data_IF_708125987440
#
_entry.id   IF_708125987440
#
_cell.length_a   1.000
_cell.length_b   1.000
_cell.length_c   1.000
_cell.angle_alpha   90.00
_cell.angle_beta   90.00
_cell.angle_gamma   90.00
#
_symmetry.space_group_name_H-M   'P 1'
#
loop_
_entity.id
_entity.type
_entity.pdbx_description
1 polymer ?
#
# COMPACT_ATOMS: atom_id res chain seq x y z
N UNK A 1 -5.36 29.99 1.48
CA UNK A 1 -4.75 28.90 0.19
C UNK A 1 -3.80 28.08 0.84
N UNK A 2 -4.22 26.86 0.63
CA UNK A 2 -2.83 26.03 1.44
C UNK A 2 -3.03 24.73 1.82
N UNK A 3 -5.05 24.44 1.80
CA UNK A 3 -5.31 22.88 1.72
C UNK A 3 -4.75 22.21 0.05
N UNK A 4 -4.35 22.70 -0.42
CA UNK A 4 -4.43 22.41 -2.29
C UNK A 4 -3.59 21.86 -2.42
N UNK A 5 -1.80 21.68 -2.16
CA UNK A 5 -0.98 21.56 -2.47
C UNK A 5 -0.52 20.43 -1.75
N UNK A 6 -1.33 19.68 -0.08
CA UNK A 6 -0.79 18.50 -0.23
C UNK A 6 -1.93 17.54 -0.84
N UNK A 7 -2.94 17.63 -1.50
CA UNK A 7 -3.91 16.76 -2.04
C UNK A 7 -3.17 16.48 -3.50
N UNK A 8 -2.63 17.29 -4.19
CA UNK A 8 -1.83 16.87 -5.33
C UNK A 8 -0.77 15.54 -5.15
N UNK A 9 -0.04 15.74 -3.62
CA UNK A 9 0.86 14.31 -3.85
C UNK A 9 0.19 12.76 -3.70
N UNK A 10 -1.23 13.13 -3.89
CA UNK A 10 -1.71 11.86 -4.18
C UNK A 10 -2.74 12.14 -4.84
N UNK A 11 -2.62 11.97 -6.19
CA UNK A 11 -3.27 12.21 -6.86
C UNK A 11 -3.96 10.82 -7.65
N UNK A 12 -5.40 10.41 -7.28
CA UNK A 12 -5.51 8.72 -7.36
C UNK A 12 -5.84 8.90 -9.33
N UNK A 13 -5.50 9.84 -9.73
CA UNK A 13 -5.94 9.21 -11.43
C UNK A 13 -4.58 9.09 -12.28
N UNK A 14 -3.85 8.61 -11.32
CA UNK A 14 -2.78 7.47 -12.31
C UNK A 14 -2.98 6.30 -12.34
N UNK A 15 -3.12 5.65 -13.20
CA UNK A 15 -3.71 4.35 -13.85
C UNK A 15 -2.11 3.52 -12.84
N UNK A 16 -2.77 2.64 -11.32
CA UNK A 16 -1.67 1.48 -10.62
C UNK A 16 -0.52 1.38 -11.28
N UNK A 17 -0.56 0.64 -12.40
CA UNK A 17 0.80 0.50 -13.42
C UNK A 17 1.48 1.66 -14.08
N UNK A 18 0.96 2.50 -13.99
CA UNK A 18 2.41 3.48 -14.37
C UNK A 18 3.13 4.22 -13.20
N UNK A 19 2.26 4.09 -11.86
CA UNK A 19 3.06 3.95 -10.42
C UNK A 19 4.10 2.89 -10.39
N UNK A 20 3.65 2.18 -10.83
CA UNK A 20 4.69 0.59 -10.02
C UNK A 20 5.87 1.10 -11.30
N UNK A 21 5.62 1.03 -13.05
CA UNK A 21 6.77 1.62 -13.70
C UNK A 21 7.55 2.42 -13.29
N UNK A 22 7.16 3.91 -12.71
CA UNK A 22 7.89 4.99 -11.94
C UNK A 22 8.38 4.58 -10.99
N UNK A 23 8.11 3.69 -9.98
CA UNK A 23 8.99 3.06 -9.00
C UNK A 23 9.82 2.32 -9.24
N UNK A 24 9.62 1.46 -9.83
CA UNK A 24 10.71 0.74 -10.50
C UNK A 24 11.53 1.62 -11.27
N UNK A 25 11.40 2.33 -12.50
CA UNK A 25 12.34 3.38 -13.02
C UNK A 25 13.51 4.07 -12.09
N UNK A 26 12.85 4.53 -11.31
CA UNK A 26 13.57 5.20 -10.19
C UNK A 26 14.71 4.25 -9.54
N UNK A 27 14.41 3.35 -9.17
CA UNK A 27 15.45 1.93 -8.71
C UNK A 27 15.87 1.32 -9.88
N UNK A 28 15.93 1.59 -11.07
CA UNK A 28 16.79 0.88 -12.29
C UNK A 28 16.33 -0.64 -12.29
N UNK A 29 15.09 -0.37 -12.73
CA UNK A 29 14.15 -2.03 -12.41
C UNK A 29 14.44 -3.36 -11.59
N UNK A 30 15.47 -2.74 -10.10
CA UNK A 30 15.69 -3.41 -9.17
C UNK A 30 14.22 -3.28 -8.27
N UNK A 31 13.82 -4.46 -8.68
CA UNK A 31 11.99 -4.41 -8.22
C UNK A 31 12.02 -5.02 -6.58
N UNK A 32 13.98 -5.76 -6.07
CA UNK A 32 14.09 -5.70 -4.41
C UNK A 32 14.26 -4.67 -4.06
N UNK A 33 14.87 -3.17 -4.27
CA UNK A 33 14.99 -2.21 -3.91
C UNK A 33 14.05 -0.91 -3.76
N UNK A 34 12.95 -2.00 -5.08
CA UNK A 34 11.73 -0.31 -4.57
C UNK A 34 10.90 -1.19 -3.90
N UNK A 35 11.04 -2.56 -3.52
CA UNK A 35 9.83 -3.18 -2.43
C UNK A 35 10.85 -2.72 -0.79
N UNK A 36 12.06 -2.73 -0.82
CA UNK A 36 12.86 -2.51 0.24
C UNK A 36 12.36 -1.17 0.34
N UNK A 37 12.63 0.40 -0.17
CA UNK A 37 12.08 1.42 0.27
C UNK A 37 10.69 1.65 0.86
N UNK A 38 9.24 0.92 -0.36
CA UNK A 38 8.08 1.46 -0.12
C UNK A 38 7.94 0.26 1.73
N UNK A 39 8.72 -0.56 1.64
CA UNK A 39 8.79 -0.94 2.86
C UNK A 39 9.24 -0.34 4.21
N UNK A 40 9.80 0.57 3.77
CA UNK A 40 10.87 1.37 5.11
C UNK A 40 9.92 3.11 5.00
N UNK A 41 9.20 2.98 3.95
CA UNK A 41 8.34 4.10 4.19
C UNK A 41 7.15 3.42 4.69
N UNK A 42 6.61 1.91 5.23
CA UNK A 42 5.17 2.00 5.36
C UNK A 42 5.69 1.98 7.06
N UNK A 43 6.73 1.78 7.15
CA UNK A 43 7.16 1.62 8.70
C UNK A 43 7.39 2.84 9.31
N UNK A 44 7.81 3.69 8.39
CA UNK A 44 8.18 5.26 8.93
C UNK A 44 6.28 5.81 9.27
N UNK A 45 5.68 6.02 7.85
CA UNK A 45 4.29 5.94 7.97
C UNK A 45 3.46 5.40 9.37
N UNK A 46 3.58 3.88 9.98
CA UNK A 46 3.30 3.94 10.79
C UNK A 46 3.97 3.89 12.11
N UNK A 47 5.12 5.19 12.06
CA UNK A 47 5.62 5.61 13.78
C UNK A 47 4.66 7.07 13.81
N UNK A 48 5.07 7.91 12.32
CA UNK A 48 5.00 9.13 12.33
C UNK A 48 2.77 8.73 13.02
N UNK A 49 1.95 7.95 12.73
CA UNK A 49 1.06 7.59 13.07
C UNK A 49 0.72 7.66 14.69
N UNK A 50 1.24 6.47 15.43
CA UNK A 50 1.48 6.23 16.22
C UNK A 50 2.18 7.44 17.22
N UNK A 51 3.05 8.44 16.61
CA UNK A 51 3.58 9.49 17.47
C UNK A 51 2.08 10.90 17.40
N UNK A 52 1.72 11.00 16.25
CA UNK A 52 0.31 11.64 16.09
C UNK A 52 -0.69 11.18 17.18
N UNK A 53 -0.83 9.96 17.17
CA UNK A 53 -2.28 9.62 17.60
C UNK A 53 -1.81 9.53 19.17
N UNK A 54 -0.33 9.71 19.97
CA UNK A 54 -0.29 9.84 20.98
C UNK A 54 0.24 11.13 21.58
N UNK A 55 -0.11 12.01 20.31
CA UNK A 55 0.52 13.78 20.95
C UNK A 55 -1.02 14.52 20.71
N UNK A 56 -2.25 13.85 20.08
CA UNK A 56 -3.75 13.87 19.57
C UNK A 56 -4.46 13.65 21.39
N UNK A 57 -5.48 14.76 21.49
CA UNK A 57 -6.43 14.10 22.53
C UNK A 57 -7.46 13.35 22.10
N UNK A 58 -8.13 12.59 22.29
CA UNK A 58 -9.12 12.06 22.07
C UNK A 58 -10.22 13.00 21.37
N UNK A 59 -10.56 14.41 21.71
CA UNK A 59 -11.76 14.59 21.17
C UNK A 59 -11.29 15.65 20.26
N UNK A 60 -10.18 15.79 19.69
CA UNK A 60 -9.20 16.34 18.29
C UNK A 60 -10.03 15.54 17.40
N UNK A 61 -9.89 14.28 17.30
CA UNK A 61 -10.37 13.31 16.04
C UNK A 61 -11.57 12.56 16.53
N UNK A 62 -12.10 13.18 16.84
CA UNK A 62 -14.20 12.67 16.73
C UNK A 62 -14.28 11.52 17.33
N UNK A 63 -13.47 10.70 18.04
CA UNK A 63 -13.22 9.12 18.35
C UNK A 63 -12.38 8.62 17.02
N UNK A 64 -11.86 8.84 16.28
CA UNK A 64 -11.44 7.94 15.11
C UNK A 64 -9.97 7.75 15.74
N UNK A 65 -9.60 6.45 15.25
CA UNK A 65 -8.82 5.67 15.49
C UNK A 65 -8.23 4.52 14.80
N UNK A 66 -7.05 4.63 14.49
CA UNK A 66 -7.19 3.59 13.30
C UNK A 66 -7.24 1.74 14.09
N UNK A 67 -7.96 1.38 13.38
CA UNK A 67 -8.01 -0.14 13.41
C UNK A 67 -7.03 -1.35 12.70
N UNK A 68 -7.05 -2.16 13.68
CA UNK A 68 -6.58 -3.22 12.47
C UNK A 68 -7.57 -4.33 11.55
N UNK A 69 -8.48 -3.79 12.02
CA UNK A 69 -9.65 -4.74 11.82
C UNK A 69 -9.87 -4.89 10.25
N UNK A 70 -9.39 -4.10 9.88
CA UNK A 70 -9.47 -4.22 7.98
C UNK A 70 -8.46 -5.15 7.71
N UNK A 71 -7.34 -5.73 8.62
CA UNK A 71 -6.55 -6.82 8.64
C UNK A 71 -7.09 -8.61 8.53
N UNK A 72 -8.05 -8.35 9.39
CA UNK A 72 -8.68 -9.31 10.12
C UNK A 72 -10.01 -9.47 8.91
N UNK A 73 -10.91 -8.53 8.71
CA UNK A 73 -11.71 -8.66 7.71
C UNK A 73 -11.14 -9.17 6.26
N UNK A 74 -9.91 -8.82 6.04
CA UNK A 74 -9.83 -9.13 4.23
C UNK A 74 -9.12 -10.12 4.36
N UNK A 75 -8.87 -10.92 5.23
CA UNK A 75 -7.57 -12.38 5.13
C UNK A 75 -6.68 -11.63 4.66
N UNK A 76 -5.61 -11.35 5.20
CA UNK A 76 -4.51 -10.78 4.88
C UNK A 76 -3.94 -11.28 3.53
N UNK A 77 -4.04 -10.51 2.70
CA UNK A 77 -3.62 -11.06 1.29
C UNK A 77 -3.93 -12.47 0.64
N UNK A 78 -5.06 -12.86 0.02
CA UNK A 78 -5.24 -13.84 -0.72
C UNK A 78 -4.13 -13.69 -1.69
N UNK A 79 -2.95 -13.74 -1.78
CA UNK A 79 -2.14 -13.63 -2.69
C UNK A 79 -2.97 -15.70 -3.53
N UNK A 80 -3.31 -15.13 -4.68
CA UNK A 80 -4.10 -16.20 -5.34
C UNK A 80 -3.14 -17.01 -5.88
N UNK A 81 -2.07 -18.03 -5.52
CA UNK A 81 -1.27 -18.84 -6.45
C UNK A 81 -1.86 -19.05 -7.59
N UNK A 82 -0.82 -17.90 -8.61
CA UNK A 82 -0.92 -18.12 -9.97
C UNK A 82 -0.43 -19.23 -10.61
N UNK A 83 0.23 -20.96 -9.95
CA UNK A 83 0.53 -21.50 -10.06
C UNK A 83 -0.75 -23.11 -9.86
N UNK A 84 -2.04 -22.36 -9.16
CA UNK A 84 -2.91 -23.36 -9.57
C UNK A 84 -4.28 -23.22 -10.06
N UNK A 85 -4.30 -22.42 -11.28
CA UNK A 85 -4.77 -22.36 -12.20
C UNK A 85 -4.59 -23.53 -13.21
N UNK A 86 -4.24 -24.83 -12.77
CA UNK A 86 -4.80 -26.13 -13.50
C UNK A 86 -3.86 -25.99 -15.21
N UNK A 87 -3.58 -26.76 -15.50
CA UNK A 87 -2.83 -27.81 -16.53
C UNK A 87 -4.23 -28.50 -16.76
N UNK A 88 -5.24 -28.07 -17.32
CA UNK A 88 -6.65 -28.50 -18.06
C UNK A 88 -6.03 -28.85 -19.48
N UNK A 89 -5.48 -30.60 -19.06
CA UNK A 89 -5.97 -31.57 -20.10
C UNK A 89 -5.57 -31.24 -21.63
N UNK A 90 -4.59 -31.72 -22.37
CA UNK A 90 -4.06 -31.80 -23.74
C UNK A 90 -4.17 -32.94 -24.31
N UNK A 91 -5.40 -33.48 -25.03
CA UNK A 91 -5.90 -34.38 -25.58
C UNK A 91 -4.64 -35.42 -26.18
N UNK A 92 -4.47 -36.52 -25.34
CA UNK A 92 -3.54 -37.41 -26.51
C UNK A 92 -4.08 -38.16 -27.81
N UNK A 93 -3.39 -37.65 -28.88
CA UNK A 93 -3.28 -38.34 -29.69
C UNK A 93 -3.94 -40.00 -29.58
#
# INVERSE_FOLDING_TARGET
MGASVVKEAFSADVPPQREIEAVLAYHGADARAAIGTLLDDIRHLRRQLALAEGAMSRGMTRGWRPDDRWWADTGGLHLRDPEASEVVDAPAR
#
